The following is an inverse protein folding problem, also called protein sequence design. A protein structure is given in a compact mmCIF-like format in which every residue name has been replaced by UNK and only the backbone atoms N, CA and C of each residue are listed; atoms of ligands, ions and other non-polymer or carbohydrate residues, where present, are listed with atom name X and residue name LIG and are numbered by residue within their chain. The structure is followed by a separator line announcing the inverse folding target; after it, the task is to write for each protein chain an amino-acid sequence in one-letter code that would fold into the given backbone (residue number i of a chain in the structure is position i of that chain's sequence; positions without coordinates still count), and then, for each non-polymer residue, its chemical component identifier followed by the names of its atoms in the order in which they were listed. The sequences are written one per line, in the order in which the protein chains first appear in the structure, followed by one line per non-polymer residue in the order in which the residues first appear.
data_IF_791009168189
#
_entry.id   IF_791009168189
#
_cell.length_a   1.000
_cell.length_b   1.000
_cell.length_c   1.000
_cell.angle_alpha   90.00
_cell.angle_beta   90.00
_cell.angle_gamma   90.00
#
_symmetry.space_group_name_H-M   'P 1'
#
loop_
_entity.id
_entity.type
_entity.pdbx_description
1 polymer ?
#
# COMPACT_ATOMS: atom_id res chain seq x y z
N UNK A 1 -18.25 -6.86 -44.39
CA UNK A 1 -17.69 -7.57 -42.97
C UNK A 1 -16.30 -7.51 -42.31
N UNK A 2 -16.47 -6.44 -42.24
CA UNK A 2 -15.19 -6.29 -41.07
C UNK A 2 -15.32 -5.22 -39.87
N UNK A 3 -15.87 -5.80 -38.65
CA UNK A 3 -16.03 -4.66 -37.69
C UNK A 3 -15.94 -6.26 -36.29
N UNK A 4 -14.94 -6.37 -36.05
CA UNK A 4 -14.63 -7.18 -34.83
C UNK A 4 -13.19 -7.02 -34.26
N UNK A 5 -12.07 -6.59 -35.13
CA UNK A 5 -10.89 -6.48 -34.88
C UNK A 5 -10.54 -4.90 -34.29
N UNK A 6 -10.97 -4.20 -33.74
CA UNK A 6 -10.07 -3.09 -32.72
C UNK A 6 -10.77 -2.63 -32.00
N UNK A 7 -11.49 -3.96 -30.83
CA UNK A 7 -11.52 -3.68 -29.65
C UNK A 7 -10.81 -4.44 -28.94
N UNK A 8 -10.27 -5.80 -29.17
CA UNK A 8 -8.90 -6.67 -28.81
C UNK A 8 -7.45 -5.47 -28.32
N UNK A 9 -7.06 -4.93 -29.83
CA UNK A 9 -5.67 -4.49 -29.82
C UNK A 9 -6.09 -3.01 -28.60
N UNK A 10 -7.16 -2.69 -28.88
CA UNK A 10 -7.61 -1.54 -27.48
C UNK A 10 -7.25 -1.92 -26.20
N UNK A 11 -7.79 -3.45 -26.19
CA UNK A 11 -7.16 -3.81 -24.37
C UNK A 11 -5.97 -4.22 -24.40
N UNK A 12 -5.23 -4.42 -25.23
CA UNK A 12 -3.93 -4.71 -25.21
C UNK A 12 -3.08 -4.00 -24.77
N UNK A 13 -2.93 -2.68 -25.19
CA UNK A 13 -2.34 -1.28 -24.92
C UNK A 13 -3.07 -0.52 -24.02
N UNK A 14 -4.07 -0.14 -23.44
CA UNK A 14 -4.45 0.36 -22.56
C UNK A 14 -3.88 -0.44 -21.07
N UNK A 15 -3.67 -1.71 -20.90
CA UNK A 15 -3.97 -2.75 -19.91
C UNK A 15 -2.20 -2.71 -19.58
N UNK A 16 -1.48 -2.01 -20.40
CA UNK A 16 0.10 -2.13 -20.53
C UNK A 16 0.80 -1.45 -18.77
N UNK A 17 0.67 -0.31 -18.38
CA UNK A 17 0.71 0.17 -17.24
C UNK A 17 0.07 0.76 -16.57
N UNK A 18 -1.06 0.54 -15.91
CA UNK A 18 -2.22 1.04 -14.91
C UNK A 18 -1.97 0.01 -13.54
N UNK A 19 -1.17 -0.44 -13.03
CA UNK A 19 -1.50 -1.44 -11.47
C UNK A 19 -1.52 -0.88 -10.41
N UNK A 20 -1.54 -1.11 -9.35
CA UNK A 20 -1.40 -1.06 -8.54
C UNK A 20 -0.91 -2.24 -7.66
N UNK A 21 0.28 -2.29 -6.77
CA UNK A 21 1.26 -2.62 -5.87
C UNK A 21 1.26 -2.46 -4.68
N UNK A 22 1.01 -3.30 -4.03
CA UNK A 22 0.96 -2.96 -2.07
C UNK A 22 2.34 -3.86 -1.70
N UNK A 23 2.95 -3.12 -0.63
CA UNK A 23 3.91 -3.41 -0.13
C UNK A 23 4.06 -3.22 1.57
N UNK A 24 5.08 -4.10 1.82
CA UNK A 24 5.07 -3.78 3.43
C UNK A 24 6.58 -3.30 3.21
N UNK A 25 7.15 -2.71 3.83
CA UNK A 25 8.93 -1.99 3.73
C UNK A 25 9.51 -2.11 5.22
N UNK A 26 10.55 -2.46 5.10
CA UNK A 26 11.08 -2.15 7.00
C UNK A 26 12.23 -1.18 6.38
N UNK A 27 12.55 -0.12 7.27
CA UNK A 27 12.97 0.77 6.99
C UNK A 27 14.08 0.85 8.41
N UNK A 28 15.42 0.73 8.68
CA UNK A 28 15.60 0.89 9.57
C UNK A 28 17.48 1.49 8.75
N UNK A 29 17.55 2.71 9.16
CA UNK A 29 18.77 4.04 8.39
C UNK A 29 18.45 5.32 9.15
N UNK A 30 19.19 5.79 9.10
CA UNK A 30 19.39 7.14 9.25
C UNK A 30 18.44 8.32 8.46
N UNK A 31 17.26 9.06 8.86
CA UNK A 31 16.96 9.94 8.01
C UNK A 31 17.66 10.96 6.73
N UNK A 32 17.71 10.96 6.41
CA UNK A 32 18.69 12.52 5.59
C UNK A 32 18.33 13.56 5.72
N UNK A 33 16.69 13.62 5.75
CA UNK A 33 16.23 14.87 6.05
C UNK A 33 16.82 15.73 7.76
N UNK A 34 15.70 14.34 8.74
CA UNK A 34 16.18 14.77 10.26
C UNK A 34 17.19 14.59 11.20
N UNK A 35 17.72 13.64 9.91
CA UNK A 35 19.38 12.82 10.71
C UNK A 35 19.24 12.19 11.75
N UNK A 36 17.85 11.56 12.19
CA UNK A 36 17.54 10.46 13.33
C UNK A 36 17.61 8.95 12.56
N UNK A 37 18.15 7.98 13.16
CA UNK A 37 17.93 7.17 13.25
C UNK A 37 15.78 6.34 13.39
N UNK A 38 15.69 6.06 12.01
CA UNK A 38 14.33 5.31 11.56
C UNK A 38 14.53 4.08 11.55
N UNK A 39 13.19 3.26 12.36
CA UNK A 39 12.98 1.79 12.73
C UNK A 39 11.83 1.47 12.42
N UNK A 40 10.96 1.42 11.48
CA UNK A 40 9.81 1.46 11.12
C UNK A 40 9.31 1.00 10.11
N UNK A 41 8.19 0.30 10.13
CA UNK A 41 7.65 -0.06 8.99
C UNK A 41 6.71 0.84 7.91
N UNK A 42 7.18 0.60 6.61
CA UNK A 42 5.96 0.82 6.11
C UNK A 42 5.28 0.27 5.21
N UNK A 43 3.45 1.20 4.90
CA UNK A 43 3.05 0.35 4.21
C UNK A 43 3.21 1.15 2.48
N UNK A 44 3.85 0.61 1.40
CA UNK A 44 3.71 1.39 0.77
C UNK A 44 2.67 1.03 -1.08
N UNK A 45 2.00 1.78 -0.98
CA UNK A 45 1.56 1.79 -2.39
C UNK A 45 2.26 2.27 -3.50
N UNK A 46 2.08 1.57 -4.70
CA UNK A 46 2.56 1.75 -6.09
C UNK A 46 1.60 2.19 -7.27
N UNK A 47 1.41 2.90 -7.88
CA UNK A 47 0.25 3.45 -8.68
C UNK A 47 0.94 3.61 -9.98
N UNK A 48 1.02 2.55 -10.88
CA UNK A 48 1.92 2.97 -12.49
C UNK A 48 0.66 3.89 -13.13
N UNK A 49 1.26 4.20 -13.61
CA UNK A 49 0.87 5.22 -14.94
C UNK A 49 0.22 6.81 -14.12
N UNK A 50 0.34 7.02 -12.93
CA UNK A 50 -0.34 7.97 -11.99
C UNK A 50 1.11 8.68 -11.97
N UNK A 51 0.40 10.05 -11.89
CA UNK A 51 1.56 10.98 -11.22
C UNK A 51 0.96 11.95 -10.13
N UNK A 52 -0.69 11.83 -9.40
CA UNK A 52 -1.08 12.64 -8.50
C UNK A 52 -1.96 11.44 -8.27
N UNK A 53 -2.53 11.66 -6.75
CA UNK A 53 -3.28 10.90 -5.78
C UNK A 53 -4.41 11.94 -5.90
N UNK A 54 -5.77 11.16 -6.98
CA UNK A 54 -7.02 11.98 -6.34
C UNK A 54 -7.67 10.98 -5.09
N UNK A 55 -8.70 11.34 -4.39
CA UNK A 55 -9.45 11.22 -2.92
C UNK A 55 -10.50 10.30 -3.92
N UNK A 56 -10.73 8.49 -3.78
CA UNK A 56 -11.34 7.22 -4.38
C UNK A 56 -10.48 6.66 -5.03
N UNK A 57 -9.84 6.94 -5.37
CA UNK A 57 -8.84 6.33 -6.81
C UNK A 57 -8.33 4.76 -6.32
N UNK A 58 -8.30 4.72 -4.83
CA UNK A 58 -8.04 3.64 -4.26
C UNK A 58 -9.24 3.16 -2.94
N UNK A 59 -9.83 2.33 -2.75
CA UNK A 59 -10.34 1.56 -1.97
C UNK A 59 -9.92 0.08 -1.58
N UNK A 60 -9.74 0.13 0.54
CA UNK A 60 -9.30 -0.79 0.91
C UNK A 60 -10.24 -1.57 2.08
N UNK A 61 -10.59 -2.57 1.81
CA UNK A 61 -11.24 -2.85 3.00
C UNK A 61 -10.49 -3.99 3.58
N UNK A 62 -10.25 -4.25 4.68
CA UNK A 62 -9.25 -5.63 5.28
C UNK A 62 -8.84 -5.36 6.78
N UNK A 63 -7.68 -6.11 7.14
CA UNK A 63 -7.31 -6.04 8.60
C UNK A 63 -5.47 -5.37 8.77
N UNK A 64 -5.13 -5.08 9.81
CA UNK A 64 -3.93 -5.14 10.15
C UNK A 64 -3.56 -5.91 10.96
N UNK A 65 -2.84 -7.09 11.18
CA UNK A 65 -2.27 -7.99 12.12
C UNK A 65 -0.81 -7.87 12.61
N UNK A 66 -1.40 -7.32 14.22
CA UNK A 66 -0.29 -7.16 14.81
C UNK A 66 0.11 -8.17 15.98
N UNK A 67 1.56 -8.31 16.12
CA UNK A 67 1.99 -9.40 17.47
C UNK A 67 2.35 -8.37 18.26
N UNK A 68 1.60 -8.70 19.91
CA UNK A 68 2.57 -8.18 21.21
C UNK A 68 3.45 -9.47 21.72
N UNK A 69 4.77 -8.89 21.83
CA UNK A 69 6.32 -9.45 21.91
C UNK A 69 5.57 -10.09 23.51
N UNK A 70 6.07 -10.42 24.25
CA UNK A 70 6.52 -10.62 25.74
C UNK A 70 7.40 -10.71 26.13
N UNK A 71 7.21 -10.20 27.60
CA UNK A 71 8.15 -10.04 28.39
C UNK A 71 9.17 -11.50 28.34
N UNK A 72 10.24 -11.35 28.75
CA UNK A 72 11.68 -12.44 28.33
C UNK A 72 10.94 -13.33 29.53
N UNK A 73 10.41 -13.63 30.45
CA UNK A 73 10.21 -13.93 31.57
C UNK A 73 8.78 -14.97 31.04
N UNK A 74 7.87 -14.41 30.61
CA UNK A 74 6.92 -15.16 30.16
C UNK A 74 6.75 -16.21 28.33
N UNK A 75 6.52 -17.29 28.96
CA UNK A 75 6.77 -18.25 28.07
C UNK A 75 5.52 -18.27 27.25
N UNK A 76 4.17 -17.73 27.62
CA UNK A 76 3.06 -17.87 26.68
C UNK A 76 2.98 -17.84 25.46
N UNK A 77 2.50 -17.92 24.04
CA UNK A 77 2.94 -17.26 23.05
C UNK A 77 2.32 -16.48 22.41
N UNK A 78 3.04 -15.34 21.49
CA UNK A 78 2.92 -14.05 21.79
C UNK A 78 1.83 -13.61 21.02
N UNK A 79 0.76 -13.04 21.69
CA UNK A 79 -0.73 -12.69 21.01
C UNK A 79 -0.59 -11.56 20.04
N UNK A 80 -2.13 -12.29 19.33
CA UNK A 80 -1.96 -11.54 18.07
C UNK A 80 -3.44 -11.15 18.32
N UNK A 81 -3.34 -9.37 17.71
CA UNK A 81 -4.64 -8.78 17.66
C UNK A 81 -4.70 -8.34 16.07
N UNK A 82 -6.05 -7.83 15.44
CA UNK A 82 -6.36 -7.72 14.42
C UNK A 82 -7.01 -6.37 14.71
N UNK A 83 -6.47 -5.39 14.06
CA UNK A 83 -7.73 -4.08 13.58
C UNK A 83 -8.38 -3.81 12.13
N UNK A 84 -9.19 -3.29 12.40
CA UNK A 84 -9.75 -3.36 11.10
C UNK A 84 -9.15 -2.01 10.34
N UNK A 85 -8.79 -1.95 9.07
CA UNK A 85 -7.82 -0.79 8.20
C UNK A 85 -8.90 -0.84 7.12
N UNK A 86 -9.65 0.56 6.66
CA UNK A 86 -10.61 0.43 5.55
C UNK A 86 -10.56 1.95 5.29
N UNK A 87 -10.14 2.04 3.77
CA UNK A 87 -9.89 3.06 3.14
C UNK A 87 -10.90 3.28 2.01
N UNK A 88 -11.87 4.43 2.71
CA UNK A 88 -13.07 4.71 1.21
C UNK A 88 -13.20 5.94 0.81
N UNK A 89 -13.97 6.01 -0.16
CA UNK A 89 -14.43 7.46 -0.50
C UNK A 89 -14.71 8.70 -0.30
N UNK A 90 -14.62 8.31 1.22
CA UNK A 90 -15.05 9.69 2.14
C UNK A 90 -14.10 9.62 3.36
N UNK A 91 -12.58 8.84 3.10
CA UNK A 91 -11.68 8.96 4.16
C UNK A 91 -10.44 9.57 3.49
N UNK A 92 -10.36 10.68 4.28
CA UNK A 92 -9.28 11.60 4.14
C UNK A 92 -8.00 10.59 3.94
N UNK A 93 -7.39 10.59 2.81
CA UNK A 93 -6.05 9.82 2.57
C UNK A 93 -5.03 9.44 3.59
N UNK A 94 -5.71 8.10 3.81
CA UNK A 94 -4.33 7.92 4.99
C UNK A 94 -2.85 7.47 4.59
N UNK A 95 -2.79 7.48 3.49
CA UNK A 95 -1.33 7.16 2.71
C UNK A 95 -0.91 8.52 2.17
N UNK A 96 0.09 8.95 2.68
CA UNK A 96 1.22 10.10 2.56
C UNK A 96 1.85 10.24 0.78
N UNK A 97 1.70 10.71 -0.08
CA UNK A 97 2.72 11.35 -1.23
C UNK A 97 4.15 11.26 -0.81
N UNK A 98 4.94 10.41 -1.23
CA UNK A 98 6.57 9.94 -0.95
C UNK A 98 7.25 11.49 -1.69
N UNK A 99 8.00 11.78 -1.19
CA UNK A 99 8.96 13.43 -1.34
C UNK A 99 9.95 12.94 -0.97
N UNK A 100 11.46 12.91 -1.73
CA UNK A 100 12.74 12.58 -1.70
C UNK A 100 13.59 10.90 -1.74
N UNK A 101 14.60 11.07 -1.50
CA UNK A 101 15.47 10.38 -2.36
C UNK A 101 15.45 8.92 -1.92
N UNK A 102 14.65 8.45 -0.44
CA UNK A 102 14.34 7.01 -0.21
C UNK A 102 13.88 6.07 -1.29
N UNK A 103 12.73 6.68 -1.56
CA UNK A 103 11.98 5.78 -2.45
C UNK A 103 12.65 5.87 -4.27
N UNK A 104 12.92 5.63 -4.53
CA UNK A 104 13.46 5.87 -5.86
C UNK A 104 11.94 5.54 -6.83
N UNK A 105 11.62 6.93 -7.07
CA UNK A 105 10.75 7.72 -7.66
C UNK A 105 10.86 7.61 -9.35
N UNK A 106 10.09 6.17 -9.71
CA UNK A 106 10.08 5.95 -10.97
C UNK A 106 9.35 6.77 -11.72
N UNK A 107 9.95 7.02 -13.41
CA UNK A 107 8.86 7.93 -14.39
C UNK A 107 7.34 7.33 -14.64
N UNK A 108 6.12 8.02 -14.20
CA UNK A 108 4.79 7.16 -14.10
C UNK A 108 4.38 6.40 -13.30
N UNK A 109 4.92 6.37 -11.64
CA UNK A 109 4.88 5.56 -10.60
C UNK A 109 4.50 6.39 -9.49
N UNK A 110 3.39 6.59 -9.32
CA UNK A 110 3.30 7.23 -7.59
C UNK A 110 2.97 6.43 -6.86
N UNK A 111 3.94 6.99 -5.69
CA UNK A 111 3.86 6.44 -5.03
C UNK A 111 3.25 7.17 -3.35
N UNK A 112 2.76 6.17 -2.54
CA UNK A 112 2.23 6.51 -1.46
C UNK A 112 2.62 5.85 0.24
N UNK A 113 2.54 6.19 0.99
CA UNK A 113 2.79 5.65 2.18
C UNK A 113 2.34 6.35 3.60
N UNK A 114 2.47 4.95 4.22
CA UNK A 114 2.05 5.20 6.12
C UNK A 114 3.33 4.51 6.82
N UNK A 115 4.07 5.00 7.66
CA UNK A 115 4.62 4.68 8.60
C UNK A 115 3.73 4.04 9.79
N UNK A 116 4.21 2.94 10.04
CA UNK A 116 4.02 2.25 11.58
C UNK A 116 5.14 2.35 12.30
N UNK A 117 4.36 2.94 13.59
CA UNK A 117 5.72 3.38 14.57
C UNK A 117 5.53 1.70 15.54
N UNK A 118 6.36 0.76 15.39
CA UNK A 118 7.14 -0.33 16.42
C UNK A 118 6.99 0.52 17.49
N UNK A 119 6.43 0.42 18.99
CA UNK A 119 6.70 0.09 20.05
C UNK A 119 7.46 -1.01 20.64
N UNK A 120 8.33 -0.85 21.64
CA UNK A 120 9.32 -2.59 21.66
C UNK A 120 8.09 -3.43 22.45
N UNK A 121 6.73 -3.49 22.72
CA UNK A 121 5.82 -4.29 23.22
C UNK A 121 4.79 -4.58 21.99
N UNK A 122 4.16 -3.39 20.80
CA UNK A 122 3.37 -4.32 19.56
C UNK A 122 4.50 -3.99 18.27
N UNK A 123 4.22 -5.33 17.40
CA UNK A 123 4.80 -5.15 15.92
C UNK A 123 3.80 -5.97 14.63
N UNK A 124 3.91 -4.58 13.74
CA UNK A 124 3.01 -4.84 12.62
C UNK A 124 3.43 -6.25 12.15
N UNK A 125 2.94 -7.66 11.31
CA UNK A 125 3.56 -8.75 11.26
C UNK A 125 2.61 -9.11 9.77
N UNK A 126 1.57 -8.05 9.43
CA UNK A 126 1.08 -8.04 8.15
C UNK A 126 -0.44 -7.35 7.72
N UNK A 127 -0.61 -7.37 6.71
CA UNK A 127 -2.05 -6.58 6.45
C UNK A 127 -2.40 -7.43 5.51
N UNK A 128 -4.17 -7.67 5.42
CA UNK A 128 -4.64 -8.38 4.62
C UNK A 128 -5.84 -8.22 4.33
N UNK A 129 -6.42 -8.12 3.29
CA UNK A 129 -7.52 -7.53 2.33
C UNK A 129 -7.51 -7.02 0.97
N UNK A 130 -8.37 -6.61 0.73
CA UNK A 130 -8.80 -6.30 -0.64
C UNK A 130 -8.78 -4.70 -1.15
N UNK A 131 -7.91 -4.65 -2.24
CA UNK A 131 -7.73 -3.42 -2.97
C UNK A 131 -8.44 -3.25 -4.48
N UNK A 132 -9.35 -2.29 -4.17
CA UNK A 132 -9.52 -1.76 -5.15
C UNK A 132 -9.30 -0.65 -6.27
N UNK A 133 -8.83 -0.75 -7.03
CA UNK A 133 -7.56 0.59 -7.84
C UNK A 133 -8.56 1.10 -9.50
N UNK A 134 -8.84 2.62 -9.38
CA UNK A 134 -9.72 3.00 -9.96
C UNK A 134 -8.89 4.29 -10.47
N UNK A 135 -7.71 4.35 -11.86
CA UNK A 135 -7.10 5.10 -12.15
C UNK A 135 -7.36 6.56 -13.11
N UNK A 136 -8.87 6.22 -12.92
CA UNK A 136 -9.91 7.19 -13.81
C UNK A 136 -11.12 6.70 -13.87
N UNK A 137 -11.68 7.94 -13.24
CA UNK A 137 -13.55 7.63 -13.04
C UNK A 137 -14.24 6.88 -13.62
N UNK A 138 -15.34 5.86 -13.42
CA UNK A 138 -15.73 4.78 -13.75
C UNK A 138 -15.07 3.58 -14.38
N UNK A 139 -13.77 3.69 -14.25
CA UNK A 139 -12.82 2.35 -14.60
C UNK A 139 -12.13 1.86 -13.48
N UNK A 140 -12.60 0.75 -12.92
CA UNK A 140 -12.36 -0.21 -11.89
C UNK A 140 -11.74 -1.48 -12.51
N UNK A 141 -10.21 -1.69 -12.01
CA UNK A 141 -9.38 -2.84 -12.25
C UNK A 141 -9.96 -4.00 -11.15
N UNK A 142 -9.41 -5.05 -11.72
CA UNK A 142 -9.95 -6.22 -10.94
C UNK A 142 -9.25 -6.01 -9.53
N UNK A 143 -10.43 -6.96 -8.54
CA UNK A 143 -10.04 -6.62 -7.39
C UNK A 143 -8.67 -7.49 -6.90
N UNK A 144 -7.42 -6.57 -6.03
CA UNK A 144 -6.35 -7.54 -5.72
C UNK A 144 -6.48 -7.82 -4.67
N UNK A 145 -6.30 -8.92 -4.33
CA UNK A 145 -6.07 -9.45 -3.11
C UNK A 145 -4.98 -9.15 -2.35
N UNK A 146 -4.80 -8.80 -1.49
CA UNK A 146 -4.05 -8.14 -0.42
C UNK A 146 -3.64 -8.94 0.44
N UNK A 147 -1.99 -9.83 0.70
CA UNK A 147 -1.88 -10.42 2.13
C UNK A 147 -0.28 -10.39 2.21
N UNK A 148 0.18 -9.17 2.62
CA UNK A 148 1.58 -8.87 3.05
C UNK A 148 1.77 -9.36 4.34
N UNK A 149 3.16 -9.71 4.71
CA UNK A 149 3.43 -9.88 6.34
C UNK A 149 5.14 -9.87 6.55
#
# INVERSE_FOLDING_TARGET
MIKHTLIGVLCDLLFSTCAATMQLQRWNDINPVSGEWVDEVRLVLLLEGQTRYQHGMVIFSGVEEWTQEQPLMDFSPPRKISYPLEWGEEDPNPLKQEFGSRIRQEPCVLCLSAAYHQNGAMKLTGIRGNLIYQPIEEIYLPLIDVNLS
#
